data_IF_704110089122
#
_entry.id   IF_704110089122
#
_cell.length_a   1.000
_cell.length_b   1.000
_cell.length_c   1.000
_cell.angle_alpha   90.00
_cell.angle_beta   90.00
_cell.angle_gamma   90.00
#
_symmetry.space_group_name_H-M   'P 1'
#
loop_
_entity.id
_entity.type
_entity.pdbx_description
1 polymer ?
#
# COMPACT_ATOMS: atom_id res chain seq x y z
N UNK A 1 1.21 -36.17 16.82
CA UNK A 1 0.54 -35.42 16.39
C UNK A 1 0.81 -34.17 15.83
N UNK A 2 1.09 -33.94 14.45
CA UNK A 2 1.43 -33.01 13.81
C UNK A 2 0.43 -31.86 13.93
N UNK A 3 0.31 -31.47 14.80
CA UNK A 3 -1.02 -30.00 14.84
C UNK A 3 -1.30 -29.08 13.54
N UNK A 4 -2.61 -28.84 13.12
CA UNK A 4 -2.77 -28.45 12.22
C UNK A 4 -2.56 -27.29 12.19
N UNK A 5 -1.45 -27.21 10.72
CA UNK A 5 -1.48 -25.00 10.41
C UNK A 5 -2.89 -24.51 10.30
N UNK A 6 -3.19 -23.43 11.11
CA UNK A 6 -4.31 -23.01 10.93
C UNK A 6 -4.28 -21.56 10.12
N UNK A 7 -3.92 -21.56 8.97
CA UNK A 7 -4.35 -20.43 7.50
C UNK A 7 -5.14 -19.25 8.13
N UNK A 8 -4.66 -18.36 8.30
CA UNK A 8 -5.45 -17.19 8.52
C UNK A 8 -5.26 -16.39 7.26
N UNK A 9 -6.45 -15.37 7.09
CA UNK A 9 -6.21 -14.04 6.08
C UNK A 9 -6.40 -12.93 6.68
N UNK A 10 -5.81 -12.02 6.67
CA UNK A 10 -6.12 -10.72 6.48
C UNK A 10 -6.90 -10.08 5.22
N UNK A 11 -7.91 -9.91 5.33
CA UNK A 11 -8.58 -9.26 5.04
C UNK A 11 -8.14 -7.79 4.38
N UNK A 12 -7.42 -7.09 4.11
CA UNK A 12 -7.50 -5.55 3.83
C UNK A 12 -8.98 -5.26 3.65
N UNK A 13 -9.45 -3.87 4.37
CA UNK A 13 -11.15 -4.05 4.24
C UNK A 13 -11.95 -3.95 3.70
N UNK A 14 -11.10 -4.00 2.10
CA UNK A 14 -11.78 -4.44 0.28
C UNK A 14 -10.94 -4.71 -0.17
N UNK A 15 -9.72 -5.65 0.17
CA UNK A 15 -8.47 -6.06 -0.79
C UNK A 15 -8.44 -7.50 -1.02
N UNK A 16 -7.19 -7.39 -1.24
CA UNK A 16 -6.76 -8.71 -1.33
C UNK A 16 -6.54 -9.77 -0.26
N UNK A 17 -7.25 -11.09 0.06
CA UNK A 17 -6.74 -11.74 1.18
C UNK A 17 -4.75 -12.12 1.38
N UNK A 18 -4.15 -11.46 2.07
CA UNK A 18 -3.01 -12.04 1.59
C UNK A 18 -2.65 -13.97 2.61
N UNK A 19 -2.61 -14.51 2.42
CA UNK A 19 -2.06 -15.55 3.64
C UNK A 19 -1.13 -15.66 4.52
N UNK A 20 -1.53 -15.53 5.08
CA UNK A 20 -0.28 -15.16 6.35
C UNK A 20 -0.14 -16.13 7.90
N UNK A 21 0.22 -16.13 8.36
CA UNK A 21 0.29 -17.55 9.50
C UNK A 21 0.98 -16.66 10.08
N UNK A 22 0.73 -16.60 11.58
CA UNK A 22 1.29 -16.27 12.97
C UNK A 22 2.20 -17.40 13.69
N UNK A 23 3.46 -16.58 13.40
CA UNK A 23 4.52 -17.27 14.19
C UNK A 23 4.45 -16.73 15.66
N UNK A 24 4.92 -17.66 16.75
CA UNK A 24 4.76 -17.31 17.94
C UNK A 24 3.36 -17.50 19.12
N UNK A 25 2.35 -18.03 18.22
CA UNK A 25 0.67 -17.77 19.02
C UNK A 25 0.01 -17.31 18.67
N UNK A 26 -1.23 -16.91 18.83
CA UNK A 26 -2.20 -15.24 18.87
C UNK A 26 -1.76 -14.21 19.03
N UNK A 27 -1.49 -13.36 17.87
CA UNK A 27 -1.27 -12.20 17.74
C UNK A 27 0.42 -12.12 17.49
N UNK A 28 0.86 -13.61 17.31
CA UNK A 28 2.57 -13.40 16.72
C UNK A 28 2.58 -12.46 15.72
N UNK A 29 3.71 -12.15 14.71
CA UNK A 29 4.27 -11.97 13.58
C UNK A 29 3.84 -12.43 12.27
N UNK A 30 3.51 -11.55 11.46
CA UNK A 30 2.85 -12.47 10.23
C UNK A 30 3.93 -12.86 9.85
N UNK A 31 3.95 -14.01 8.71
CA UNK A 31 4.51 -14.63 8.38
C UNK A 31 4.14 -14.45 6.81
N UNK A 32 4.22 -14.15 6.06
CA UNK A 32 3.89 -14.75 4.57
C UNK A 32 3.80 -15.77 3.81
N UNK A 33 3.54 -16.77 3.34
CA UNK A 33 3.57 -18.07 3.04
C UNK A 33 3.68 -17.53 1.29
N UNK A 34 4.73 -17.22 1.06
CA UNK A 34 5.13 -17.58 -0.84
C UNK A 34 6.15 -18.46 -0.93
N UNK A 35 5.69 -19.62 -1.96
CA UNK A 35 6.83 -19.99 -2.65
C UNK A 35 7.02 -20.18 -3.95
N UNK A 36 8.41 -20.14 -4.40
CA UNK A 36 8.39 -20.02 -5.67
C UNK A 36 8.10 -21.11 -6.52
N UNK A 37 7.50 -20.73 -7.69
CA UNK A 37 7.53 -19.43 -8.53
C UNK A 37 6.01 -18.68 -7.92
N UNK A 38 6.13 -17.48 -7.60
CA UNK A 38 4.57 -16.80 -7.20
C UNK A 38 3.53 -17.02 -8.27
N UNK A 39 2.33 -17.07 -7.73
CA UNK A 39 0.91 -17.91 -8.98
C UNK A 39 1.03 -15.74 -9.14
N UNK A 40 0.19 -16.60 -10.39
CA UNK A 40 0.11 -15.02 -11.85
C UNK A 40 -1.44 -15.04 -10.90
N UNK A 41 -2.41 -15.40 -10.35
CA UNK A 41 -3.14 -15.64 -9.91
C UNK A 41 -3.40 -14.42 -8.12
N UNK A 42 -2.21 -15.10 -7.84
CA UNK A 42 -1.80 -13.89 -6.85
C UNK A 42 -1.31 -12.84 -7.23
N UNK A 43 -0.61 -12.56 -8.10
CA UNK A 43 -0.08 -11.19 -8.46
C UNK A 43 -1.37 -10.59 -9.35
N UNK A 44 -2.23 -10.88 -10.07
CA UNK A 44 -3.27 -10.21 -10.71
C UNK A 44 -4.28 -10.12 -9.14
N UNK A 45 -4.67 -10.49 -8.41
CA UNK A 45 -5.40 -10.85 -7.41
C UNK A 45 -4.92 -9.00 -6.33
N UNK A 46 -3.22 -9.08 -6.22
CA UNK A 46 -2.69 -8.15 -5.49
C UNK A 46 -2.66 -6.58 -6.20
N UNK A 47 -2.20 -6.71 -7.38
CA UNK A 47 -2.56 -5.37 -8.86
C UNK A 47 -3.78 -5.17 -8.33
N UNK A 48 -5.01 -5.96 -9.16
CA UNK A 48 -6.56 -5.35 -9.30
C UNK A 48 -7.06 -4.96 -7.84
N UNK A 49 -6.22 -5.23 -6.28
CA UNK A 49 -7.07 -5.09 -5.02
C UNK A 49 -6.46 -3.71 -4.32
N UNK A 50 -5.20 -2.97 -5.38
CA UNK A 50 -4.89 -1.85 -5.07
C UNK A 50 -5.59 -0.54 -5.53
N UNK A 51 -6.48 -0.90 -6.76
CA UNK A 51 -7.32 0.44 -7.57
C UNK A 51 -8.56 -0.21 -7.75
N UNK A 52 -9.13 1.18 -7.51
CA UNK A 52 -10.66 1.38 -7.52
C UNK A 52 -10.97 1.93 -8.74
N UNK A 53 -10.95 2.76 -9.65
CA UNK A 53 -10.73 2.97 -10.34
C UNK A 53 -10.51 2.91 -11.91
N UNK A 54 -11.05 2.60 -13.08
CA UNK A 54 -9.83 2.28 -14.33
C UNK A 54 -8.73 3.05 -14.61
N UNK A 55 -7.85 1.77 -14.85
CA UNK A 55 -6.00 2.24 -14.85
C UNK A 55 -6.06 2.31 -16.48
N UNK A 56 -4.91 2.79 -17.04
CA UNK A 56 -4.86 2.72 -18.36
C UNK A 56 -4.62 1.41 -18.69
N UNK A 57 -5.15 1.10 -20.14
CA UNK A 57 -5.23 0.11 -20.80
C UNK A 57 -3.73 -0.79 -20.97
N UNK A 58 -4.40 -2.29 -20.48
CA UNK A 58 -2.97 -2.77 -20.59
C UNK A 58 -1.79 -2.72 -19.23
N UNK A 59 -1.88 -1.37 -18.64
CA UNK A 59 -1.45 -1.32 -17.88
C UNK A 59 -1.38 -2.35 -16.73
N UNK A 60 -2.10 -2.59 -16.16
CA UNK A 60 -2.57 -3.72 -14.67
C UNK A 60 -1.84 -4.91 -14.89
N UNK A 61 -1.81 -5.48 -16.60
CA UNK A 61 -0.86 -6.93 -17.37
C UNK A 61 0.23 -6.69 -16.49
N UNK A 62 0.97 -5.23 -17.29
CA UNK A 62 2.56 -5.17 -17.16
C UNK A 62 2.70 -5.09 -15.67
N UNK A 63 1.79 -4.77 -14.65
CA UNK A 63 2.68 -4.71 -13.80
C UNK A 63 2.42 -6.16 -13.24
N UNK A 64 1.17 -6.74 -13.53
CA UNK A 64 1.05 -7.86 -13.09
C UNK A 64 3.02 -9.38 -13.44
N UNK A 65 2.82 -8.82 -14.82
CA UNK A 65 4.13 -9.47 -15.61
C UNK A 65 5.41 -8.67 -15.18
N UNK A 66 5.78 -7.82 -14.61
CA UNK A 66 6.79 -7.69 -13.72
C UNK A 66 7.03 -7.96 -12.08
N UNK A 67 5.80 -7.90 -11.87
CA UNK A 67 5.51 -8.54 -10.12
C UNK A 67 5.93 -9.85 -9.94
N UNK A 68 5.29 -10.62 -11.21
CA UNK A 68 5.98 -12.24 -11.18
C UNK A 68 7.83 -12.25 -11.75
N UNK A 69 8.48 -11.53 -12.11
CA UNK A 69 9.39 -11.49 -12.43
C UNK A 69 10.29 -11.47 -10.26
N UNK A 70 9.56 -11.21 -9.65
CA UNK A 70 10.70 -11.15 -8.19
C UNK A 70 9.79 -12.49 -7.41
N UNK A 71 11.28 -12.99 -7.27
CA UNK A 71 11.00 -14.68 -6.17
C UNK A 71 9.83 -14.11 -5.36
N UNK A 72 9.77 -15.32 -4.57
CA UNK A 72 8.97 -15.40 -3.22
C UNK A 72 9.67 -14.52 -1.87
N UNK A 73 10.84 -14.66 -2.01
CA UNK A 73 11.29 -14.62 -1.00
C UNK A 73 11.30 -12.78 -0.91
N UNK A 74 11.81 -12.30 -2.15
CA UNK A 74 11.36 -10.86 -2.38
C UNK A 74 10.24 -10.28 -2.13
N UNK A 75 8.81 -11.14 -2.26
CA UNK A 75 7.54 -10.54 -1.89
C UNK A 75 7.17 -10.77 -0.44
N UNK A 76 7.86 -11.47 0.18
CA UNK A 76 7.73 -11.95 2.12
C UNK A 76 8.59 -11.18 2.41
N UNK A 77 9.84 -10.57 1.81
CA UNK A 77 11.07 -9.95 3.06
C UNK A 77 10.23 -8.55 2.87
N UNK A 78 9.77 -8.19 1.76
CA UNK A 78 9.14 -6.49 1.09
C UNK A 78 7.69 -6.56 2.11
N UNK A 79 7.00 -7.41 2.11
CA UNK A 79 5.89 -7.27 2.90
C UNK A 79 5.78 -7.43 4.20
N UNK A 80 6.81 -8.50 5.10
CA UNK A 80 7.75 -7.83 6.40
C UNK A 80 8.00 -6.62 6.52
N UNK A 81 8.48 -6.18 6.43
CA UNK A 81 9.36 -5.01 5.99
C UNK A 81 8.55 -3.63 6.17
N UNK A 82 7.59 -3.74 5.33
CA UNK A 82 7.01 -2.69 5.05
C UNK A 82 5.16 -3.06 6.31
N UNK A 83 5.21 -4.35 7.07
CA UNK A 83 4.28 -4.48 8.28
C UNK A 83 5.15 -4.16 9.56
N UNK A 84 6.37 -4.41 9.89
CA UNK A 84 7.08 -4.05 10.61
C UNK A 84 7.84 -3.02 10.91
N UNK A 85 7.93 -2.22 9.70
CA UNK A 85 8.72 -0.56 10.11
C UNK A 85 7.76 0.30 10.13
N UNK A 86 7.54 0.50 11.76
CA UNK A 86 6.94 2.19 12.25
C UNK A 86 8.12 3.06 12.15
N UNK A 87 7.69 4.23 11.50
CA UNK A 87 8.26 5.69 11.26
C UNK A 87 7.61 6.75 12.12
N UNK A 88 6.20 5.83 12.82
CA UNK A 88 5.70 7.68 13.21
C UNK A 88 6.48 8.43 13.98
N UNK A 89 7.60 7.95 14.52
CA UNK A 89 8.45 8.91 15.85
C UNK A 89 9.25 9.61 14.54
N UNK A 90 9.70 9.67 13.47
CA UNK A 90 10.52 10.54 12.77
C UNK A 90 9.58 11.31 11.90
N UNK A 91 8.80 11.06 12.53
CA UNK A 91 6.88 12.24 10.98
C UNK A 91 7.63 14.00 11.93
N UNK A 92 7.47 14.26 13.29
CA UNK A 92 8.06 15.59 14.25
C UNK A 92 9.24 15.89 13.29
N UNK A 93 10.16 15.35 12.30
CA UNK A 93 11.43 15.40 12.14
C UNK A 93 11.33 16.42 10.72
N UNK A 94 10.27 15.96 10.14
CA UNK A 94 9.95 16.23 8.61
C UNK A 94 9.50 18.14 8.62
N UNK A 95 10.42 18.53 9.04
CA UNK A 95 10.53 20.65 8.34
C UNK A 95 10.23 21.00 7.57
N UNK A 96 10.25 20.26 6.07
CA UNK A 96 10.04 20.94 5.37
C UNK A 96 7.98 21.07 4.76
N UNK A 97 7.97 21.89 3.47
CA UNK A 97 6.31 21.76 3.13
C UNK A 97 6.63 20.33 2.64
N UNK A 98 4.93 20.07 3.12
CA UNK A 98 4.75 18.09 3.10
C UNK A 98 2.67 18.54 2.45
N UNK A 99 3.20 17.44 1.32
CA UNK A 99 1.91 17.15 0.70
C UNK A 99 1.83 15.93 0.69
N UNK A 100 0.56 15.50 1.45
CA UNK A 100 -0.45 14.01 1.56
C UNK A 100 -1.11 13.86 0.42
N UNK A 101 -1.38 12.41 -0.19
CA UNK A 101 -2.22 12.39 -1.38
C UNK A 101 -2.68 11.28 -0.86
N UNK A 102 -4.07 11.17 -1.29
CA UNK A 102 -4.85 10.30 -0.82
C UNK A 102 -5.69 9.86 -1.88
N UNK A 103 -6.30 8.53 -2.13
CA UNK A 103 -7.94 7.49 -2.55
C UNK A 103 -8.73 7.99 -1.41
N UNK A 104 -9.96 7.88 -1.34
CA UNK A 104 -11.37 7.72 -0.04
C UNK A 104 -11.60 6.40 -0.28
N UNK A 105 -11.29 5.63 -1.29
CA UNK A 105 -11.74 3.81 -1.30
C UNK A 105 -10.57 3.38 -0.83
N UNK A 106 -9.33 4.18 -0.83
CA UNK A 106 -8.17 3.01 -0.33
C UNK A 106 -8.24 1.83 0.40
N UNK A 107 -8.30 0.23 0.26
CA UNK A 107 -8.46 -0.55 0.79
C UNK A 107 -7.14 -0.72 1.98
N UNK A 108 -6.16 -0.06 1.81
CA UNK A 108 -4.88 -0.34 2.44
C UNK A 108 -4.85 0.15 3.68
N UNK A 109 -5.04 1.49 3.46
CA UNK A 109 -4.62 2.71 4.43
C UNK A 109 -5.74 3.54 4.83
N UNK A 110 -6.15 3.84 6.18
CA UNK A 110 -7.31 4.33 7.01
C UNK A 110 -7.38 5.85 6.80
N UNK A 111 -8.65 6.52 6.89
CA UNK A 111 -8.38 8.03 7.18
C UNK A 111 -7.69 8.35 8.34
N UNK A 112 -7.55 7.33 9.74
CA UNK A 112 -6.77 7.75 10.98
C UNK A 112 -5.12 8.01 10.33
N UNK A 113 -4.85 6.56 9.29
CA UNK A 113 -3.42 6.76 9.32
C UNK A 113 -3.22 7.99 8.67
N UNK A 114 -3.46 8.79 7.90
CA UNK A 114 -3.29 9.73 7.40
C UNK A 114 -3.74 11.56 8.62
N UNK A 115 -4.24 11.10 9.22
CA UNK A 115 -5.05 11.71 10.02
C UNK A 115 -3.29 11.80 11.25
N UNK A 116 -2.71 10.88 11.29
CA UNK A 116 -1.43 10.80 12.08
C UNK A 116 -0.64 11.46 11.42
N UNK A 117 -0.18 11.45 10.16
CA UNK A 117 0.40 12.32 9.20
C UNK A 117 0.36 13.88 9.50
N UNK A 118 -0.68 14.16 9.39
CA UNK A 118 -0.88 15.77 9.44
C UNK A 118 -1.05 16.28 10.72
N UNK A 119 -0.74 15.38 11.76
CA UNK A 119 -1.08 15.76 13.23
C UNK A 119 0.33 15.75 13.47
N UNK A 120 1.33 14.64 12.88
CA UNK A 120 2.68 14.73 13.49
C UNK A 120 3.50 16.01 12.76
N UNK A 121 3.27 16.42 11.12
CA UNK A 121 3.85 17.02 10.25
C UNK A 121 3.40 18.42 10.49
N UNK A 122 4.48 19.34 10.76
CA UNK A 122 4.07 20.55 10.87
C UNK A 122 3.57 21.47 9.36
N UNK A 123 2.65 21.57 9.28
CA UNK A 123 1.66 22.22 7.90
C UNK A 123 1.89 21.55 6.71
N UNK A 124 1.80 20.30 6.76
CA UNK A 124 1.45 19.05 6.02
C UNK A 124 -0.40 19.13 5.65
N UNK A 125 -0.30 19.26 3.90
CA UNK A 125 -1.64 19.58 3.25
C UNK A 125 -2.38 17.97 2.86
N UNK A 126 -3.43 17.89 3.71
CA UNK A 126 -3.94 16.70 2.66
C UNK A 126 -4.62 17.23 1.70
N UNK A 127 -4.66 16.15 0.22
CA UNK A 127 -5.34 16.31 -1.14
C UNK A 127 -6.13 14.61 -0.53
N UNK A 128 -7.39 14.73 -1.01
CA UNK A 128 -8.58 12.91 -1.24
C UNK A 128 -8.83 13.71 -2.49
N UNK A 129 -8.63 12.43 -3.61
CA UNK A 129 -9.06 12.03 -4.50
C UNK A 129 -10.55 11.36 -4.15
N UNK A 130 -11.62 11.37 -4.54
CA UNK A 130 -12.79 10.79 -4.15
C UNK A 130 -12.85 9.90 -5.61
N UNK A 131 -13.08 8.58 -4.88
CA UNK A 131 -13.45 7.28 -6.04
C UNK A 131 -12.26 6.66 -6.12
N UNK A 132 -11.12 7.06 -6.01
CA UNK A 132 -9.43 6.47 -5.91
C UNK A 132 -9.31 5.42 -4.88
N UNK A 133 -8.49 4.38 -5.59
CA UNK A 133 -7.52 3.52 -4.26
C UNK A 133 -6.71 3.62 -3.80
N UNK A 134 -5.76 2.70 -3.59
CA UNK A 134 -4.39 2.90 -3.03
C UNK A 134 -3.73 3.35 -4.20
N UNK A 135 -3.13 3.26 -5.05
CA UNK A 135 -2.38 3.76 -5.90
C UNK A 135 -3.16 4.97 -6.93
N UNK A 136 -3.65 6.16 -6.36
CA UNK A 136 -4.29 7.44 -6.99
C UNK A 136 -3.60 7.65 -8.36
N UNK A 137 -2.03 7.65 -8.23
CA UNK A 137 -1.28 8.02 -9.81
C UNK A 137 -1.16 7.25 -10.56
N UNK A 138 -1.77 5.37 -10.46
CA UNK A 138 -2.02 5.28 -11.55
C UNK A 138 -3.74 5.03 -12.37
N UNK A 139 -4.66 5.35 -11.08
CA UNK A 139 -6.40 6.03 -11.26
C UNK A 139 -6.46 7.11 -11.97
N UNK A 140 -5.28 8.38 -11.68
CA UNK A 140 -5.70 9.80 -11.84
C UNK A 140 -4.41 10.18 -12.41
N UNK A 141 -3.53 9.46 -12.98
CA UNK A 141 -2.67 10.48 -13.27
C UNK A 141 -2.28 11.84 -13.75
N UNK A 142 -3.14 12.47 -14.72
CA UNK A 142 -2.87 13.74 -14.65
C UNK A 142 -3.46 14.97 -13.93
N UNK A 143 -4.40 14.11 -12.85
CA UNK A 143 -4.76 15.38 -11.57
C UNK A 143 -3.77 15.04 -10.64
N UNK A 144 -3.26 14.07 -10.23
CA UNK A 144 -1.95 14.10 -9.21
C UNK A 144 -0.75 14.62 -9.97
N UNK A 145 -0.51 14.60 -11.45
CA UNK A 145 0.55 15.36 -11.67
C UNK A 145 0.48 17.10 -11.19
N UNK A 146 -0.69 17.37 -11.86
CA UNK A 146 -1.43 18.74 -11.32
C UNK A 146 -1.16 19.08 -9.74
N UNK A 147 -1.93 18.37 -8.85
CA UNK A 147 -1.78 18.50 -7.95
C UNK A 147 -0.07 19.07 -7.27
N UNK A 148 1.18 18.05 -7.72
CA UNK A 148 1.97 17.51 -6.88
C UNK A 148 2.90 19.53 -7.62
N UNK A 149 2.58 19.15 -9.01
CA UNK A 149 2.95 20.86 -10.00
C UNK A 149 2.52 22.17 -9.34
N UNK A 150 1.36 22.17 -8.52
CA UNK A 150 0.61 23.22 -8.00
C UNK A 150 1.48 23.22 -6.45
N UNK A 151 1.47 22.54 -6.16
CA UNK A 151 2.03 22.61 -4.94
C UNK A 151 3.44 23.00 -4.61
N UNK A 152 4.09 22.48 -5.93
CA UNK A 152 5.44 22.64 -6.16
C UNK A 152 5.40 24.01 -6.18
N UNK A 153 4.86 24.62 -6.65
CA UNK A 153 4.75 26.33 -7.25
C UNK A 153 4.53 27.24 -6.16
N UNK A 154 4.06 26.40 -4.83
CA UNK A 154 3.77 27.22 -3.35
C UNK A 154 4.83 26.92 -2.96
N UNK A 155 5.81 26.11 -3.04
CA UNK A 155 7.06 26.26 -2.39
C UNK A 155 8.47 26.67 -2.74
N UNK A 156 8.19 27.14 -4.28
CA UNK A 156 9.20 28.11 -4.49
C UNK A 156 9.27 28.96 -4.73
N UNK A 157 8.54 29.54 -3.74
CA UNK A 157 8.75 31.31 -3.54
C UNK A 157 9.59 31.84 -2.62
#
# INVERSE_FOLDING_TARGET
MVGGVVVRRVVLRHGPALPYAEAGGPGGAPVVQLEDPVSRELAERFVSGLTEAPVGRGFLETVVEESLKAPAYVWRETLRGLLETDLRATLAGILVPTLVVRGDRDPVLTPEDQQTMLDAVPGARLIVHEGAGHVVHWERPARVARDIAAFTATVMR
#
